data_IF_400681830710
#
_entry.id   IF_400681830710
#
_cell.length_a   1.000
_cell.length_b   1.000
_cell.length_c   1.000
_cell.angle_alpha   90.00
_cell.angle_beta   90.00
_cell.angle_gamma   90.00
#
_symmetry.space_group_name_H-M   'P 1'
#
loop_
_entity.id
_entity.type
_entity.pdbx_description
1 polymer ?
#
# COMPACT_ATOMS: atom_id res chain seq x y z
N UNK A 1 18.14 7.64 1.14
CA UNK A 1 17.87 7.40 -0.01
C UNK A 1 16.99 7.63 -0.66
N UNK A 2 16.66 7.97 -2.38
CA UNK A 2 15.27 7.57 -2.63
C UNK A 2 15.63 6.75 -3.83
N UNK A 3 14.03 5.24 -3.83
CA UNK A 3 14.74 4.31 -3.99
C UNK A 3 14.09 5.13 -5.85
N UNK A 4 14.70 4.44 -6.89
CA UNK A 4 14.18 4.68 -8.13
C UNK A 4 12.86 4.02 -8.44
N UNK A 5 12.10 4.77 -9.57
CA UNK A 5 10.94 4.49 -10.49
C UNK A 5 10.87 2.64 -10.36
N UNK A 6 11.70 2.28 -11.53
CA UNK A 6 11.98 1.08 -11.76
C UNK A 6 11.96 -0.04 -10.28
N UNK A 7 12.60 0.22 -9.55
CA UNK A 7 12.90 -0.51 -7.59
C UNK A 7 11.23 -0.86 -7.63
N UNK A 8 11.13 0.92 -7.14
CA UNK A 8 9.11 1.42 -6.88
C UNK A 8 8.79 0.33 -7.47
N UNK A 9 8.61 0.29 -9.04
CA UNK A 9 7.53 -0.50 -9.29
C UNK A 9 7.55 -2.38 -9.21
N UNK A 10 8.45 -2.69 -8.67
CA UNK A 10 8.97 -4.18 -8.29
C UNK A 10 8.55 -4.03 -7.03
N UNK A 11 8.40 -3.41 -6.11
CA UNK A 11 8.43 -3.54 -4.41
C UNK A 11 6.55 -3.76 -4.97
N UNK A 12 5.97 -2.60 -5.66
CA UNK A 12 4.27 -2.73 -5.53
C UNK A 12 3.82 -4.01 -6.68
N UNK A 13 4.32 -4.47 -7.42
CA UNK A 13 4.03 -5.92 -7.96
C UNK A 13 4.48 -6.37 -6.88
N UNK A 14 5.12 -6.52 -6.04
CA UNK A 14 5.33 -7.87 -5.01
C UNK A 14 4.44 -7.92 -3.60
N UNK A 15 4.11 -6.72 -3.65
CA UNK A 15 3.47 -6.45 -2.34
C UNK A 15 1.85 -6.33 -3.08
N UNK A 16 1.31 -6.27 -3.93
CA UNK A 16 0.02 -6.21 -4.77
C UNK A 16 -0.65 -7.76 -4.76
N UNK A 17 -1.55 -7.45 -4.41
CA UNK A 17 -2.58 -8.62 -4.15
C UNK A 17 -2.27 -9.54 -2.66
N UNK A 18 -1.45 -9.23 -1.80
CA UNK A 18 -0.82 -9.86 -0.48
C UNK A 18 -1.18 -8.71 1.05
N UNK A 19 -0.82 -9.31 1.86
CA UNK A 19 -0.93 -8.70 3.53
C UNK A 19 0.80 -8.58 3.64
N UNK A 20 1.62 -8.85 2.58
CA UNK A 20 2.81 -8.50 3.56
C UNK A 20 3.38 -7.21 3.21
N UNK A 21 4.05 -6.64 4.75
CA UNK A 21 4.61 -5.67 5.00
C UNK A 21 5.23 -5.08 4.05
N UNK A 22 5.98 -3.82 4.03
CA UNK A 22 7.49 -2.88 2.92
C UNK A 22 8.42 -3.73 3.52
N UNK A 23 8.84 -4.04 4.67
CA UNK A 23 9.92 -4.86 5.39
C UNK A 23 10.40 -6.34 4.63
N UNK A 24 9.19 -6.77 4.15
CA UNK A 24 9.11 -8.23 3.13
C UNK A 24 9.74 -8.14 2.06
N UNK A 25 9.23 -6.68 1.09
CA UNK A 25 9.61 -6.41 0.04
C UNK A 25 10.90 -6.01 -0.06
N UNK A 26 11.63 -5.20 1.24
CA UNK A 26 13.04 -4.81 1.21
C UNK A 26 13.59 -6.12 1.46
N UNK A 27 13.07 -6.93 2.22
CA UNK A 27 14.30 -8.01 2.23
C UNK A 27 14.24 -8.60 1.49
N UNK A 28 13.40 -9.22 0.15
CA UNK A 28 13.07 -9.69 -0.67
C UNK A 28 13.27 -9.28 -2.23
N UNK A 29 13.77 -8.18 -2.41
CA UNK A 29 14.45 -7.24 -3.21
C UNK A 29 15.81 -7.08 -2.91
N UNK A 30 16.46 -7.48 -1.98
CA UNK A 30 17.66 -6.57 -1.12
C UNK A 30 17.79 -5.33 -1.16
N UNK A 31 17.08 -4.50 -0.92
CA UNK A 31 17.05 -2.92 -1.15
C UNK A 31 18.15 -2.15 -0.38
N UNK A 32 18.28 -3.41 1.16
CA UNK A 32 19.44 -2.92 2.17
C UNK A 32 18.57 -1.87 3.33
N UNK A 33 19.26 -2.21 4.01
CA UNK A 33 18.51 -1.78 5.79
C UNK A 33 18.53 -0.24 5.95
N UNK A 34 19.01 0.61 5.07
CA UNK A 34 18.56 2.24 5.23
C UNK A 34 17.71 3.03 4.42
N UNK A 35 16.77 1.67 3.79
CA UNK A 35 15.52 2.22 3.50
C UNK A 35 14.37 2.66 4.52
N UNK A 36 13.79 3.45 4.49
CA UNK A 36 12.91 3.97 5.44
C UNK A 36 11.54 3.77 5.04
N UNK A 37 10.82 2.75 5.39
CA UNK A 37 9.51 2.17 5.79
C UNK A 37 8.43 2.62 5.47
N UNK A 38 8.64 3.96 6.14
CA UNK A 38 7.34 4.64 5.95
C UNK A 38 7.35 5.33 4.71
N UNK A 39 8.64 6.17 4.00
CA UNK A 39 8.48 6.72 3.37
C UNK A 39 8.09 6.01 1.77
N UNK A 40 8.67 4.99 1.84
CA UNK A 40 8.47 3.91 1.38
C UNK A 40 6.74 3.30 0.75
N UNK A 41 6.41 3.24 2.02
CA UNK A 41 4.41 3.20 1.91
C UNK A 41 4.14 4.16 0.99
N UNK A 42 4.32 5.57 1.41
CA UNK A 42 4.13 6.54 0.81
C UNK A 42 4.19 6.89 -1.02
N UNK A 43 5.83 6.75 -1.32
CA UNK A 43 6.39 6.01 -2.46
C UNK A 43 5.41 5.46 -3.37
N UNK A 44 4.90 4.43 -2.87
CA UNK A 44 4.12 3.60 -3.63
C UNK A 44 2.58 3.58 -4.22
N UNK A 45 2.61 4.96 -3.52
CA UNK A 45 1.41 5.85 -4.77
C UNK A 45 1.50 6.06 -5.78
N UNK A 46 3.34 6.42 -6.16
CA UNK A 46 3.10 6.60 -7.81
C UNK A 46 3.50 5.90 -8.35
N UNK A 47 3.29 4.37 -7.93
CA UNK A 47 3.04 3.05 -8.75
C UNK A 47 2.28 2.36 -8.81
N UNK A 48 0.79 3.29 -8.39
CA UNK A 48 -0.37 2.32 -8.61
C UNK A 48 -0.62 1.51 -7.58
N UNK A 49 0.02 1.38 -6.01
CA UNK A 49 -0.25 0.63 -5.49
C UNK A 49 -0.17 0.91 -3.62
N UNK A 50 -1.67 0.81 -3.09
CA UNK A 50 -2.15 1.30 -2.00
C UNK A 50 -2.22 0.37 -1.55
N UNK A 51 -1.98 0.92 0.66
CA UNK A 51 -2.44 -0.06 1.87
C UNK A 51 -3.51 0.40 2.01
N UNK A 52 -4.95 -0.99 2.06
CA UNK A 52 -5.79 -0.35 3.09
C UNK A 52 -5.20 -0.53 4.48
N UNK A 53 -5.63 0.44 5.34
CA UNK A 53 -5.46 0.73 6.66
C UNK A 53 -6.22 -0.22 7.27
N UNK A 54 -7.24 -0.70 7.15
CA UNK A 54 -7.94 -1.50 7.76
C UNK A 54 -7.48 -3.09 8.19
N UNK A 55 -7.16 -3.80 6.51
CA UNK A 55 -7.24 -5.43 6.72
C UNK A 55 -5.49 -5.48 6.21
N UNK A 56 -4.79 -4.85 6.01
CA UNK A 56 -3.23 -4.91 5.78
C UNK A 56 -3.38 -5.23 3.87
N UNK A 57 -4.15 -5.30 3.56
CA UNK A 57 -3.76 -6.20 2.01
C UNK A 57 -3.17 -4.67 1.17
N UNK A 58 -2.10 -5.30 -0.07
CA UNK A 58 -2.28 -4.09 -1.03
C UNK A 58 -2.96 -3.72 -2.42
N UNK A 59 -3.73 -2.86 -2.82
CA UNK A 59 -4.85 -2.61 -3.76
C UNK A 59 -3.97 -2.01 -4.78
N UNK A 60 -4.68 -1.84 -5.85
CA UNK A 60 -4.24 -1.14 -7.38
C UNK A 60 -4.91 0.31 -6.17
N UNK A 61 -3.86 1.49 -6.69
CA UNK A 61 -4.77 2.34 -6.67
C UNK A 61 -5.96 2.81 -7.56
N UNK A 62 -7.60 3.05 -6.62
CA UNK A 62 -8.20 3.46 -7.18
C UNK A 62 -9.15 2.19 -6.68
N UNK A 63 -9.15 0.80 -6.12
CA UNK A 63 -9.56 -0.08 -5.55
C UNK A 63 -9.91 0.26 -3.69
N UNK A 64 -9.53 1.83 -3.56
CA UNK A 64 -9.67 1.93 -2.19
C UNK A 64 -10.57 3.44 -2.19
N UNK A 65 -11.36 3.52 -1.28
CA UNK A 65 -12.58 4.58 -1.33
C UNK A 65 -11.55 5.21 0.32
N UNK A 66 -11.12 6.63 0.09
CA UNK A 66 -10.76 7.52 1.29
C UNK A 66 -11.58 7.41 2.58
N UNK A 67 -11.31 7.18 3.91
CA UNK A 67 -11.69 8.00 4.85
C UNK A 67 -11.08 8.20 5.63
N UNK A 68 -11.34 9.52 6.22
CA UNK A 68 -10.77 10.42 7.35
C UNK A 68 -10.91 9.60 8.46
N UNK A 69 -11.83 8.91 8.90
CA UNK A 69 -12.24 8.69 10.29
C UNK A 69 -11.50 7.53 10.91
N UNK A 70 -10.99 6.67 9.30
CA UNK A 70 -10.67 5.38 9.31
C UNK A 70 -8.33 5.75 8.81
N UNK A 71 -8.36 6.88 8.80
CA UNK A 71 -6.82 7.28 8.63
C UNK A 71 -6.43 7.19 7.72
N UNK A 72 -7.14 6.98 6.05
CA UNK A 72 -6.97 6.45 5.19
C UNK A 72 -7.98 5.67 3.51
N UNK A 73 -7.17 4.82 2.83
CA UNK A 73 -7.95 3.91 1.87
C UNK A 73 -8.17 2.68 2.87
N UNK A 74 -9.65 2.62 2.41
CA UNK A 74 -10.17 1.10 2.63
C UNK A 74 -10.95 0.61 1.89
N UNK A 75 -10.53 -1.19 1.42
CA UNK A 75 -11.42 -1.58 0.41
C UNK A 75 -12.75 -2.10 0.36
N UNK A 76 -12.99 -2.36 -0.83
CA UNK A 76 -14.66 -2.16 -0.97
C UNK A 76 -15.35 -3.58 0.21
N UNK A 77 -14.42 -4.63 0.79
CA UNK A 77 -15.11 -5.62 2.16
C UNK A 77 -15.25 -4.59 3.26
N UNK A 78 -13.94 -3.47 3.48
CA UNK A 78 -13.51 -3.40 5.00
C UNK A 78 -14.98 -2.02 4.85
N UNK A 79 -15.02 -1.27 4.03
CA UNK A 79 -16.14 -0.40 3.63
C UNK A 79 -17.91 -1.17 4.32
N UNK A 80 -17.66 -2.76 3.78
CA UNK A 80 -19.04 -2.78 4.14
C UNK A 80 -19.20 -3.26 5.88
N UNK A 81 -17.60 -3.82 6.38
CA UNK A 81 -17.48 -4.62 7.52
C UNK A 81 -17.98 -3.26 8.30
N UNK A 82 -17.52 -1.79 8.32
CA UNK A 82 -17.43 -0.63 8.82
C UNK A 82 -18.44 0.33 8.65
N UNK A 83 -19.93 -0.43 7.60
CA UNK A 83 -20.55 0.30 7.46
C UNK A 83 -19.81 1.93 6.90
N UNK A 84 -19.08 2.14 5.94
CA UNK A 84 -18.78 3.14 5.33
C UNK A 84 -19.04 2.63 3.89
N UNK A 85 -19.67 3.89 2.97
CA UNK A 85 -20.22 4.19 1.84
C UNK A 85 -19.05 3.61 1.06
N UNK A 86 -18.81 3.00 0.15
CA UNK A 86 -17.83 2.99 -0.80
C UNK A 86 -17.71 3.45 -2.42
N UNK A 87 -18.94 4.05 -2.54
CA UNK A 87 -19.36 4.09 -3.77
C UNK A 87 -19.44 5.67 -3.79
N UNK A 88 -20.16 6.14 -2.78
CA UNK A 88 -20.61 7.91 -2.44
C UNK A 88 -21.76 7.99 -3.01
#
# INVERSE_FOLDING_TARGET
MSIDRETLEKVGEYLRGTCKNVGNAITALELGDDVDETKLEDDLLEVETELCKHCGWWHEVCELQFNEDHGGGLCEQCCDELDVDFYG
#
